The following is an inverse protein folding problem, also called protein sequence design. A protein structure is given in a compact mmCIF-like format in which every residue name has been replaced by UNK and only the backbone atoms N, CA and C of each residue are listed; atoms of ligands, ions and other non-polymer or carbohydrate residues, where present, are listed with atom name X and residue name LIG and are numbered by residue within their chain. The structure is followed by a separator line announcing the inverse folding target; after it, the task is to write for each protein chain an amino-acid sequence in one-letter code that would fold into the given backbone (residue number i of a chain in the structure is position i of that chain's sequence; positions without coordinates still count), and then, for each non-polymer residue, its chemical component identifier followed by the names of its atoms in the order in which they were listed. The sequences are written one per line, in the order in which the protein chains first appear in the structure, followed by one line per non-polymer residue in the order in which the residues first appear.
data_IF_840306002992
#
_entry.id   IF_840306002992
#
_cell.length_a   1.000
_cell.length_b   1.000
_cell.length_c   1.000
_cell.angle_alpha   90.00
_cell.angle_beta   90.00
_cell.angle_gamma   90.00
#
_symmetry.space_group_name_H-M   'P 1'
#
loop_
_entity.id
_entity.type
_entity.pdbx_description
1 polymer ?
#
# COMPACT_ATOMS: atom_id res chain seq x y z
N UNK A 1 21.64 -27.97 34.40
CA UNK A 1 20.39 -28.27 33.61
C UNK A 1 19.57 -26.59 33.75
N UNK A 2 19.05 -25.49 33.44
CA UNK A 2 17.95 -24.79 33.85
C UNK A 2 16.50 -25.51 33.57
N UNK A 3 15.61 -25.49 35.25
CA UNK A 3 14.51 -26.26 34.90
C UNK A 3 14.03 -25.82 33.87
N UNK A 4 12.67 -26.58 33.15
CA UNK A 4 11.53 -26.25 32.52
C UNK A 4 10.96 -25.13 32.85
N UNK A 5 10.11 -23.98 31.65
CA UNK A 5 9.57 -23.42 32.03
C UNK A 5 8.26 -23.58 32.61
N UNK A 6 7.50 -23.52 33.55
CA UNK A 6 5.77 -23.67 33.83
C UNK A 6 4.76 -23.48 32.72
N UNK A 7 4.19 -24.27 32.29
CA UNK A 7 2.87 -23.89 31.12
C UNK A 7 1.87 -23.14 32.56
N UNK A 8 1.06 -22.00 31.07
CA UNK A 8 1.51 -21.54 30.07
C UNK A 8 2.70 -20.33 29.94
N UNK A 9 3.84 -20.80 28.88
CA UNK A 9 4.89 -20.05 28.54
C UNK A 9 3.99 -18.62 28.16
N UNK A 10 4.49 -17.66 28.51
CA UNK A 10 4.34 -16.23 27.81
C UNK A 10 5.04 -16.61 26.50
N UNK A 11 3.73 -16.80 25.45
CA UNK A 11 4.30 -16.83 24.26
C UNK A 11 3.68 -15.28 23.89
N UNK A 12 4.72 -14.91 23.69
CA UNK A 12 4.80 -13.08 23.66
C UNK A 12 3.55 -13.06 22.16
N UNK A 13 1.96 -13.46 22.10
CA UNK A 13 1.42 -12.96 21.02
C UNK A 13 1.85 -11.71 20.78
N UNK A 14 1.61 -11.48 19.57
CA UNK A 14 1.66 -9.76 19.16
C UNK A 14 0.01 -9.59 18.45
N UNK A 15 -0.32 -8.43 18.28
CA UNK A 15 -1.54 -8.16 17.22
C UNK A 15 -1.57 -7.02 17.08
N UNK A 16 -1.72 -7.18 15.73
CA UNK A 16 -1.88 -5.87 15.05
C UNK A 16 -3.07 -6.11 13.66
N UNK A 17 -3.81 -4.58 13.60
CA UNK A 17 -5.20 -3.84 13.57
C UNK A 17 -4.21 -3.14 12.11
N UNK A 18 -4.29 -3.40 10.87
CA UNK A 18 -4.30 -2.84 9.70
C UNK A 18 -5.63 -2.27 8.95
N UNK A 19 -5.69 -0.70 8.54
CA UNK A 19 -6.81 -0.58 7.34
C UNK A 19 -6.07 -0.72 6.38
N UNK A 20 -6.06 -1.03 5.33
CA UNK A 20 -6.60 -1.16 4.10
C UNK A 20 -6.47 -0.42 2.86
N UNK A 21 -7.45 0.49 3.68
CA UNK A 21 -7.59 2.02 2.88
C UNK A 21 -6.30 2.97 3.62
N UNK A 22 -5.32 2.67 4.58
CA UNK A 22 -4.47 3.20 5.02
C UNK A 22 -3.41 3.10 3.85
N UNK A 23 -3.18 1.38 3.49
CA UNK A 23 -1.96 0.94 3.12
C UNK A 23 -2.20 1.76 1.59
N UNK A 24 -3.46 1.42 1.14
CA UNK A 24 -3.53 1.99 -0.28
C UNK A 24 -3.19 3.52 -0.87
N UNK A 25 -3.53 4.25 0.10
CA UNK A 25 -3.11 5.12 0.58
C UNK A 25 -1.56 5.45 -0.32
N UNK A 26 -1.02 4.83 1.20
CA UNK A 26 0.22 4.70 1.24
C UNK A 26 0.96 4.49 -0.36
N UNK A 27 0.46 3.29 -0.77
CA UNK A 27 0.61 2.87 -2.46
C UNK A 27 0.50 3.55 -3.46
N UNK A 28 -0.37 4.90 -3.23
CA UNK A 28 -0.30 5.84 -4.05
C UNK A 28 0.09 6.85 -4.19
N UNK A 29 1.01 7.16 -2.85
CA UNK A 29 1.73 7.62 -2.81
C UNK A 29 3.27 8.00 -3.62
N UNK A 30 4.25 9.04 -4.02
CA UNK A 30 5.45 8.30 -4.00
C UNK A 30 6.68 7.18 -3.95
N UNK A 31 5.95 7.02 -2.40
CA UNK A 31 6.24 6.45 -0.94
C UNK A 31 5.94 4.46 -1.37
N UNK A 32 4.71 4.77 -2.50
CA UNK A 32 4.25 3.09 -2.37
C UNK A 32 5.63 2.20 -3.00
N UNK A 33 6.49 2.10 -3.85
CA UNK A 33 7.13 1.08 -4.38
C UNK A 33 7.96 0.91 -2.96
N UNK A 34 8.75 1.89 -2.68
CA UNK A 34 9.97 2.00 -1.43
C UNK A 34 8.99 1.13 -0.09
N UNK A 35 7.77 1.42 0.10
CA UNK A 35 6.81 1.12 1.10
C UNK A 35 6.91 -0.58 0.75
N UNK A 36 6.66 -1.54 0.02
CA UNK A 36 6.27 -2.33 -1.02
C UNK A 36 7.69 -3.41 -0.09
N UNK A 37 8.77 -2.79 -0.94
CA UNK A 37 9.70 -3.46 -0.78
C UNK A 37 10.59 -3.08 0.83
N UNK A 38 10.30 -2.24 1.82
CA UNK A 38 10.33 -2.45 3.28
C UNK A 38 9.51 -3.74 3.91
N UNK A 39 8.10 -3.38 3.42
CA UNK A 39 7.24 -4.36 4.09
C UNK A 39 7.52 -6.02 4.00
N UNK A 40 7.36 -6.46 2.24
CA UNK A 40 7.61 -7.48 1.64
C UNK A 40 9.48 -7.90 1.50
N UNK A 41 9.79 -9.03 1.66
CA UNK A 41 10.89 -9.62 1.86
C UNK A 41 10.89 -10.50 0.02
N UNK A 42 12.26 -10.70 -0.52
CA UNK A 42 12.51 -10.80 -1.65
C UNK A 42 11.79 -11.66 -2.03
N UNK A 43 11.61 -13.19 -0.71
CA UNK A 43 10.88 -14.22 -1.14
C UNK A 43 9.23 -14.16 -1.40
N UNK A 44 8.79 -13.33 -0.61
CA UNK A 44 7.61 -13.29 -0.66
C UNK A 44 6.68 -12.11 -1.85
N UNK A 45 7.89 -11.24 -2.35
CA UNK A 45 7.71 -10.48 -2.94
C UNK A 45 7.43 -11.43 -4.41
N UNK A 46 8.65 -12.01 -4.83
CA UNK A 46 8.46 -13.40 -6.18
C UNK A 46 7.27 -13.91 -6.25
N UNK A 47 6.83 -14.53 -4.97
CA UNK A 47 5.32 -15.04 -5.47
C UNK A 47 4.36 -14.10 -5.09
N UNK A 48 4.35 -12.90 -5.07
CA UNK A 48 3.17 -11.67 -4.92
C UNK A 48 2.32 -11.55 -6.33
N UNK A 49 0.62 -11.32 -5.34
CA UNK A 49 -0.07 -11.15 -6.35
C UNK A 49 0.11 -10.09 -7.29
N UNK A 50 -0.69 -10.34 -8.73
CA UNK A 50 -0.30 -9.90 -9.75
C UNK A 50 -0.11 -8.13 -9.59
N UNK A 51 -1.31 -7.55 -8.71
CA UNK A 51 -1.62 -6.32 -8.59
C UNK A 51 -0.05 -5.83 -7.96
N UNK A 52 0.63 -6.11 -6.91
CA UNK A 52 2.05 -5.72 -6.55
C UNK A 52 2.40 -5.54 -7.71
N UNK A 53 2.86 -6.30 -8.68
CA UNK A 53 4.00 -5.83 -9.75
C UNK A 53 3.49 -5.27 -10.63
N UNK A 54 1.88 -4.95 -10.51
CA UNK A 54 1.46 -3.48 -11.25
C UNK A 54 1.96 -2.35 -10.80
N UNK A 55 1.40 -2.20 -9.20
CA UNK A 55 1.54 -0.88 -8.69
C UNK A 55 3.41 -0.54 -9.16
N UNK A 56 4.18 -2.12 -8.69
CA UNK A 56 5.54 -1.30 -9.09
C UNK A 56 6.01 -0.70 -10.09
N UNK A 57 5.36 -1.46 -11.24
CA UNK A 57 5.64 -1.08 -12.68
C UNK A 57 5.31 0.25 -12.41
N UNK A 58 3.84 0.37 -12.04
CA UNK A 58 3.13 2.47 -12.31
C UNK A 58 4.51 3.21 -11.77
N UNK A 59 5.21 2.89 -10.59
CA UNK A 59 6.17 3.76 -9.59
C UNK A 59 7.50 3.66 -10.52
N UNK A 60 7.37 2.64 -11.38
CA UNK A 60 9.17 2.38 -11.74
C UNK A 60 9.02 3.79 -13.47
N UNK A 61 7.94 3.94 -13.91
CA UNK A 61 7.08 4.33 -15.28
C UNK A 61 7.22 6.02 -14.72
N UNK A 62 7.02 6.65 -13.14
CA UNK A 62 6.84 7.88 -12.10
C UNK A 62 8.55 8.24 -11.95
N UNK A 63 9.54 7.19 -11.91
CA UNK A 63 10.45 7.41 -11.49
C UNK A 63 11.38 8.08 -12.98
N UNK A 64 11.11 7.82 -13.66
CA UNK A 64 11.54 8.76 -15.57
C UNK A 64 11.55 10.04 -15.74
N UNK A 65 10.19 10.50 -15.26
CA UNK A 65 9.44 11.54 -15.76
C UNK A 65 10.12 12.97 -15.18
N UNK A 66 10.57 12.53 -14.14
CA UNK A 66 10.95 14.05 -12.89
C UNK A 66 12.42 14.28 -13.03
N UNK A 67 13.18 14.58 -14.01
CA UNK A 67 14.30 15.32 -14.25
C UNK A 67 14.29 16.47 -15.14
N UNK A 68 12.56 17.16 -15.14
CA UNK A 68 12.41 18.60 -15.43
C UNK A 68 10.98 19.07 -14.96
N UNK A 69 11.33 20.03 -14.59
CA UNK A 69 9.64 21.16 -14.14
C UNK A 69 9.51 21.55 -12.96
N UNK A 70 9.96 22.23 -12.18
CA UNK A 70 9.77 23.16 -10.85
C UNK A 70 9.17 24.19 -11.03
N UNK A 71 7.63 24.87 -10.47
CA UNK A 71 7.29 25.95 -10.27
C UNK A 71 5.70 25.67 -11.04
N UNK A 72 4.39 26.21 -10.12
CA UNK A 72 4.41 27.21 -9.45
C UNK A 72 3.03 26.60 -8.78
N UNK A 73 3.12 26.95 -7.17
CA UNK A 73 1.76 26.91 -6.64
C UNK A 73 0.30 27.62 -7.22
N UNK A 74 -1.28 27.55 -6.52
CA UNK A 74 -1.92 28.50 -6.44
C UNK A 74 -3.06 27.76 -5.54
N UNK A 75 -3.22 28.68 -4.50
CA UNK A 75 -4.41 28.47 -3.95
C UNK A 75 -5.71 28.51 -4.64
N UNK A 76 -6.90 27.92 -4.22
CA UNK A 76 -8.42 28.37 -3.99
C UNK A 76 -9.64 27.54 -4.59
N UNK A 77 -10.58 27.31 -3.43
CA UNK A 77 -11.76 27.37 -3.55
C UNK A 77 -12.59 26.08 -3.77
N UNK A 78 -13.48 25.76 -2.95
CA UNK A 78 -14.43 24.79 -3.30
C UNK A 78 -15.60 25.21 -4.44
N UNK A 79 -16.29 24.22 -4.48
CA UNK A 79 -17.69 23.99 -4.92
C UNK A 79 -18.29 22.44 -4.49
N UNK A 80 -19.14 22.29 -3.62
CA UNK A 80 -19.73 20.93 -3.29
C UNK A 80 -20.50 20.88 -5.04
N UNK A 81 -20.72 19.44 -5.62
CA UNK A 81 -21.69 19.28 -6.01
C UNK A 81 -21.80 17.63 -5.62
N UNK A 82 -22.96 17.55 -4.80
CA UNK A 82 -23.30 15.46 -4.99
C UNK A 82 -24.10 14.96 -6.02
N UNK A 83 -22.80 14.33 -6.68
CA UNK A 83 -23.70 13.08 -7.89
C UNK A 83 -23.25 11.72 -7.89
N UNK A 84 -24.47 10.84 -7.31
CA UNK A 84 -24.32 9.67 -7.33
C UNK A 84 -24.24 8.77 -8.40
N UNK A 85 -23.13 8.83 -9.33
CA UNK A 85 -22.86 8.18 -10.42
C UNK A 85 -22.63 6.62 -10.04
N UNK A 86 -23.25 5.81 -10.98
CA UNK A 86 -23.04 4.45 -10.75
C UNK A 86 -21.51 4.09 -10.67
N UNK A 87 -20.89 3.37 -9.34
CA UNK A 87 -19.91 2.92 -9.64
C UNK A 87 -19.31 2.04 -10.33
N UNK A 88 -18.78 2.90 -11.45
CA UNK A 88 -17.46 1.81 -11.86
C UNK A 88 -15.92 2.70 -11.35
N UNK A 89 -15.65 1.86 -10.53
CA UNK A 89 -14.97 1.84 -9.87
C UNK A 89 -13.36 1.99 -10.94
N UNK A 90 -12.50 2.86 -10.71
CA UNK A 90 -11.63 3.18 -11.67
C UNK A 90 -10.83 2.09 -11.54
N UNK A 91 -9.81 1.45 -12.79
CA UNK A 91 -9.35 0.40 -12.71
C UNK A 91 -8.15 -0.11 -11.56
N UNK A 92 -7.49 1.71 -11.66
CA UNK A 92 -6.54 2.09 -10.88
C UNK A 92 -6.83 1.38 -9.18
N UNK A 93 -8.30 2.08 -8.82
CA UNK A 93 -8.51 2.13 -7.18
C UNK A 93 -8.62 0.11 -7.07
N UNK A 94 -9.02 -0.40 -7.90
CA UNK A 94 -8.65 -1.51 -7.64
C UNK A 94 -7.67 -2.73 -7.76
N UNK A 95 -6.72 -1.83 -8.31
CA UNK A 95 -5.34 -2.53 -8.54
C UNK A 95 -4.78 -2.30 -7.19
N UNK A 96 -4.81 -1.04 -6.73
CA UNK A 96 -4.60 -0.61 -5.10
C UNK A 96 -5.00 -0.77 -3.92
N UNK A 97 -6.56 -1.30 -4.36
CA UNK A 97 -7.13 -1.71 -3.22
C UNK A 97 -6.95 -3.83 -3.57
N UNK A 98 -6.95 -4.27 -4.17
CA UNK A 98 -6.16 -5.36 -4.21
C UNK A 98 -4.61 -5.77 -3.83
N UNK A 99 -3.94 -4.62 -4.04
CA UNK A 99 -2.56 -4.64 -3.50
C UNK A 99 -2.29 -4.13 -2.19
N UNK A 100 -3.34 -3.53 -1.67
CA UNK A 100 -3.52 -3.28 -0.35
C UNK A 100 -3.91 -3.98 0.56
N UNK A 101 -4.75 -4.84 0.10
CA UNK A 101 -5.54 -6.57 0.89
C UNK A 101 -4.62 -7.93 1.22
N UNK A 102 -3.86 -7.68 -0.16
CA UNK A 102 -2.46 -8.69 0.36
C UNK A 102 -1.88 -8.15 0.99
N UNK A 103 -1.41 -6.42 1.27
CA UNK A 103 -0.27 -6.26 2.14
C UNK A 103 -1.07 -6.64 3.43
N UNK A 104 -2.64 -6.12 3.94
CA UNK A 104 -3.22 -6.21 4.94
C UNK A 104 -3.19 -8.11 5.38
N UNK A 105 -2.63 -9.03 4.97
CA UNK A 105 -2.91 -10.25 5.33
C UNK A 105 -4.12 -11.05 4.69
N UNK A 106 -4.88 -10.23 3.45
CA UNK A 106 -6.12 -10.62 3.16
C UNK A 106 -5.78 -11.30 2.25
#
# INVERSE_FOLDING_TARGET
MPPPLPFPYPLRIGTDICRVARIAHILRSRQGARFIRRVLAPEELACARPAIHQVLKAAGAQSGANDGEKLIGIDGRDVDEVGQEPNTESEEQVIYGRAATYMAGR
#
